data_IF_161760910530
#
_entry.id   IF_161760910530
#
_cell.length_a   1.000
_cell.length_b   1.000
_cell.length_c   1.000
_cell.angle_alpha   90.00
_cell.angle_beta   90.00
_cell.angle_gamma   90.00
#
_symmetry.space_group_name_H-M   'P 1'
#
loop_
_entity.id
_entity.type
_entity.pdbx_description
1 polymer ?
#
# COMPACT_ATOMS: atom_id res chain seq x y z
N UNK A 1 -6.67 -3.23 -28.80
CA UNK A 1 -6.01 -2.13 -27.15
C UNK A 1 -7.14 -3.14 -26.30
N UNK A 2 -6.89 -3.54 -25.78
CA UNK A 2 -8.05 -4.08 -24.14
C UNK A 2 -8.12 -2.97 -23.68
N UNK A 3 -9.76 -2.23 -23.76
CA UNK A 3 -10.31 -1.32 -23.01
C UNK A 3 -10.17 -1.52 -22.05
N UNK A 4 -10.15 -0.21 -20.68
CA UNK A 4 -9.48 -0.40 -19.82
C UNK A 4 -10.53 -0.47 -18.68
N UNK A 5 -11.11 -1.81 -18.16
CA UNK A 5 -12.45 -1.39 -17.68
C UNK A 5 -12.50 -1.84 -16.29
N UNK A 6 -13.05 -1.20 -15.26
CA UNK A 6 -13.48 -1.05 -13.96
C UNK A 6 -13.76 -2.26 -13.40
N UNK A 7 -13.04 -3.17 -12.49
CA UNK A 7 -12.85 -4.38 -12.08
C UNK A 7 -13.13 -4.40 -10.48
N UNK A 8 -14.35 -5.14 -10.12
CA UNK A 8 -14.50 -5.15 -8.82
C UNK A 8 -13.82 -5.95 -7.68
N UNK A 9 -12.43 -5.72 -7.64
CA UNK A 9 -11.50 -6.77 -6.84
C UNK A 9 -11.62 -6.83 -5.40
N UNK A 10 -11.99 -5.75 -4.62
CA UNK A 10 -11.94 -5.81 -3.58
C UNK A 10 -12.89 -5.61 -3.07
N UNK A 11 -13.26 -5.87 -1.74
CA UNK A 11 -14.37 -5.54 -0.60
C UNK A 11 -13.51 -5.01 0.39
N UNK A 12 -13.55 -3.08 0.97
CA UNK A 12 -13.01 -2.48 1.34
C UNK A 12 -14.51 -2.25 2.19
N UNK A 13 -13.99 -2.18 3.75
CA UNK A 13 -14.65 -1.90 4.70
C UNK A 13 -14.34 -1.19 5.84
N UNK A 14 -14.13 -0.01 5.86
CA UNK A 14 -14.04 1.27 7.18
C UNK A 14 -14.53 0.18 8.79
N UNK A 15 -13.68 -0.19 9.67
CA UNK A 15 -13.66 -0.69 10.97
C UNK A 15 -14.54 0.10 11.81
N UNK A 16 -14.86 1.44 11.34
CA UNK A 16 -15.51 2.16 11.58
C UNK A 16 -17.39 2.09 11.40
N UNK A 17 -17.19 1.82 10.04
CA UNK A 17 -18.70 1.31 9.43
C UNK A 17 -19.40 0.24 9.25
N UNK A 18 -18.03 -0.58 9.86
CA UNK A 18 -18.61 -2.00 10.44
C UNK A 18 -19.21 -1.66 11.69
N UNK A 19 -18.87 -1.19 13.00
CA UNK A 19 -19.05 -1.22 14.21
C UNK A 19 -20.22 -0.18 14.38
N UNK A 20 -20.57 0.51 13.57
CA UNK A 20 -21.68 1.33 13.42
C UNK A 20 -22.82 0.78 12.61
N UNK A 21 -22.47 -0.27 11.72
CA UNK A 21 -23.71 -0.92 10.69
C UNK A 21 -24.09 -2.22 10.91
N UNK A 22 -23.34 -3.30 11.96
CA UNK A 22 -23.43 -4.31 12.22
C UNK A 22 -23.54 -4.46 13.97
N UNK A 23 -24.29 -5.40 14.35
CA UNK A 23 -24.79 -5.94 15.47
C UNK A 23 -23.10 -7.00 16.19
N UNK A 24 -23.14 -7.17 17.05
CA UNK A 24 -21.77 -8.31 17.54
C UNK A 24 -21.58 -9.55 17.19
N UNK A 25 -23.29 -10.16 16.60
CA UNK A 25 -23.17 -11.19 15.96
C UNK A 25 -22.61 -11.47 14.54
N UNK A 26 -22.69 -10.21 13.48
CA UNK A 26 -22.93 -10.08 11.97
C UNK A 26 -21.28 -9.42 11.93
N UNK A 27 -20.88 -8.61 13.01
CA UNK A 27 -19.33 -8.39 13.24
C UNK A 27 -18.33 -10.09 13.30
N UNK A 28 -18.65 -10.78 14.06
CA UNK A 28 -17.95 -11.86 14.27
C UNK A 28 -18.04 -12.82 13.10
N UNK A 29 -19.63 -13.00 12.54
CA UNK A 29 -19.81 -13.58 11.36
C UNK A 29 -18.30 -13.02 10.04
N UNK A 30 -18.50 -11.56 9.82
CA UNK A 30 -17.76 -10.76 8.60
C UNK A 30 -16.17 -11.57 9.23
N UNK A 31 -15.66 -11.29 10.33
CA UNK A 31 -14.27 -12.03 10.99
C UNK A 31 -14.20 -13.38 10.59
N UNK A 32 -15.28 -14.10 10.67
CA UNK A 32 -15.25 -15.59 10.61
C UNK A 32 -14.77 -15.93 8.61
N UNK A 33 -15.58 -14.67 8.20
CA UNK A 33 -15.53 -15.19 6.53
C UNK A 33 -14.27 -14.73 5.74
N UNK A 34 -14.12 -13.56 6.36
CA UNK A 34 -12.20 -13.38 6.38
C UNK A 34 -11.29 -14.41 6.54
N UNK A 35 -11.53 -14.37 7.68
CA UNK A 35 -10.54 -15.82 8.03
C UNK A 35 -10.71 -16.75 7.41
N UNK A 36 -11.22 -17.09 6.98
CA UNK A 36 -11.66 -18.66 5.83
C UNK A 36 -11.23 -18.29 5.11
N UNK A 37 -11.06 -16.66 3.93
CA UNK A 37 -10.99 -16.48 2.71
C UNK A 37 -9.58 -16.36 3.03
N UNK A 38 -8.36 -15.70 3.98
CA UNK A 38 -7.29 -15.82 3.86
C UNK A 38 -6.99 -17.41 4.40
N UNK A 39 -7.36 -18.33 4.97
CA UNK A 39 -6.53 -19.62 4.79
C UNK A 39 -6.63 -20.38 3.69
N UNK A 40 -7.73 -19.87 2.89
CA UNK A 40 -8.06 -20.44 1.63
C UNK A 40 -6.91 -19.86 0.42
N UNK A 41 -6.24 -18.55 0.88
CA UNK A 41 -5.20 -18.16 0.21
C UNK A 41 -4.35 -19.16 0.25
N UNK A 42 -3.68 -19.39 1.37
CA UNK A 42 -2.77 -19.65 2.29
C UNK A 42 -2.27 -20.92 1.84
N UNK A 43 -3.96 -22.32 2.03
CA UNK A 43 -3.53 -23.01 1.47
C UNK A 43 -3.51 -23.60 -0.29
N UNK A 44 -3.75 -22.00 -0.87
CA UNK A 44 -3.45 -22.16 -2.57
C UNK A 44 -1.50 -21.75 -2.76
N UNK A 45 -0.92 -21.51 -1.82
CA UNK A 45 0.19 -21.33 -1.47
C UNK A 45 0.51 -19.66 -2.11
N UNK A 46 -0.84 -18.73 -1.41
CA UNK A 46 -0.72 -17.04 -1.46
C UNK A 46 -0.45 -17.00 -0.40
N UNK A 47 0.20 -15.65 -0.28
CA UNK A 47 0.51 -14.86 0.87
C UNK A 47 -1.04 -13.95 1.26
N UNK A 48 -0.45 -13.39 2.11
CA UNK A 48 -1.37 -12.15 2.51
C UNK A 48 -1.58 -10.97 1.41
N UNK A 49 -2.25 -10.72 0.92
CA UNK A 49 -2.86 -9.35 -0.35
C UNK A 49 -2.33 -7.84 0.52
N UNK A 50 -1.47 -7.77 1.12
CA UNK A 50 -1.15 -6.42 1.92
C UNK A 50 -1.41 -5.24 0.34
N UNK A 51 -2.44 -5.00 0.53
CA UNK A 51 -2.64 -3.68 0.15
C UNK A 51 -2.54 -2.12 1.41
N UNK A 52 -2.15 -1.11 0.71
CA UNK A 52 -2.85 0.66 1.77
C UNK A 52 -3.72 0.96 0.52
N UNK A 53 -4.88 1.20 1.80
CA UNK A 53 -5.77 2.04 1.15
C UNK A 53 -5.26 3.23 1.30
N UNK A 54 -5.48 4.51 -0.21
CA UNK A 54 -5.67 5.72 0.73
C UNK A 54 -6.64 6.63 0.20
N UNK A 55 -7.68 7.27 1.27
CA UNK A 55 -8.64 8.07 1.50
C UNK A 55 -8.91 9.20 0.75
N UNK A 56 -9.65 9.23 0.23
CA UNK A 56 -9.94 10.35 -0.95
C UNK A 56 -9.49 11.57 -0.66
N UNK A 57 -10.20 12.06 1.15
CA UNK A 57 -10.12 13.54 1.80
C UNK A 57 -8.73 13.12 2.48
N UNK A 58 -7.36 12.34 2.18
CA UNK A 58 -6.31 12.56 2.58
C UNK A 58 -5.38 12.91 1.60
N UNK A 59 -4.22 14.01 2.13
CA UNK A 59 -3.65 14.96 0.91
C UNK A 59 -2.90 13.91 0.37
N UNK A 60 -2.55 12.49 0.08
CA UNK A 60 -1.73 11.59 0.15
C UNK A 60 -2.52 11.12 -1.20
N UNK A 61 -3.67 11.57 -1.12
CA UNK A 61 -4.48 10.71 -2.54
C UNK A 61 -4.46 10.99 -3.80
N UNK A 62 -4.63 12.02 -4.17
CA UNK A 62 -3.86 12.75 -5.85
C UNK A 62 -2.33 12.21 -5.85
N UNK A 63 -1.45 12.53 -4.75
CA UNK A 63 -0.11 12.06 -5.11
C UNK A 63 -0.19 10.65 -5.53
N UNK A 64 -0.71 9.60 -4.60
CA UNK A 64 -0.85 8.46 -4.80
C UNK A 64 -1.03 7.75 -6.06
N UNK A 65 -2.32 8.43 -6.80
CA UNK A 65 -2.83 8.24 -7.95
C UNK A 65 -2.24 8.74 -9.21
N UNK A 66 -1.42 9.71 -8.86
CA UNK A 66 -0.63 10.08 -10.09
C UNK A 66 0.85 9.09 -10.07
N UNK A 67 1.32 8.77 -8.69
CA UNK A 67 2.29 7.95 -9.05
C UNK A 67 2.03 6.62 -9.81
N UNK A 68 0.66 5.93 -9.39
CA UNK A 68 0.07 4.61 -9.74
C UNK A 68 -0.01 4.73 -11.25
N UNK A 69 -0.78 5.88 -11.75
CA UNK A 69 -1.60 6.23 -13.61
C UNK A 69 -0.07 6.62 -14.07
N UNK A 70 0.99 6.75 -13.52
CA UNK A 70 2.65 6.75 -14.34
C UNK A 70 2.92 5.78 -14.60
N UNK A 71 3.02 4.80 -13.48
CA UNK A 71 3.61 3.19 -13.23
C UNK A 71 2.58 2.44 -14.45
N UNK A 72 1.55 2.70 -14.32
CA UNK A 72 0.32 1.80 -15.84
C UNK A 72 0.81 2.23 -17.13
N UNK A 73 1.38 3.60 -16.82
CA UNK A 73 1.43 3.99 -18.21
C UNK A 73 2.69 3.66 -18.60
N UNK A 74 3.83 3.17 -18.14
CA UNK A 74 4.92 2.57 -18.45
C UNK A 74 5.89 3.81 -18.11
N UNK A 75 5.89 5.20 -17.63
CA UNK A 75 6.58 5.96 -17.32
C UNK A 75 7.00 5.88 -15.88
N UNK A 76 8.54 5.32 -15.92
CA UNK A 76 9.24 5.17 -14.34
C UNK A 76 8.83 6.79 -13.74
N UNK A 77 8.53 5.87 -12.43
CA UNK A 77 8.46 6.95 -11.52
C UNK A 77 9.72 7.53 -10.66
N UNK A 78 9.91 9.03 -10.91
CA UNK A 78 11.05 9.63 -10.47
C UNK A 78 11.26 9.09 -9.04
N UNK A 79 12.47 8.16 -8.83
CA UNK A 79 12.56 7.35 -7.10
C UNK A 79 12.83 8.43 -6.49
N UNK A 80 12.41 8.21 -5.47
CA UNK A 80 12.58 9.29 -4.01
C UNK A 80 13.96 10.68 -3.88
N UNK A 81 14.16 11.67 -4.48
CA UNK A 81 15.37 12.52 -5.25
C UNK A 81 16.92 11.76 -4.01
N UNK A 82 17.51 11.79 -5.09
CA UNK A 82 18.73 11.61 -5.34
C UNK A 82 19.47 12.18 -3.54
N UNK A 83 20.02 10.92 -2.35
CA UNK A 83 20.54 11.85 -1.46
C UNK A 83 21.63 12.00 -1.95
N UNK A 84 22.12 12.94 -2.22
CA UNK A 84 23.34 13.60 -2.58
C UNK A 84 24.07 13.64 -1.72
N UNK A 85 25.53 12.59 -2.04
CA UNK A 85 26.68 12.14 -1.03
C UNK A 85 26.54 13.18 -0.53
N UNK A 86 26.60 12.99 1.37
CA UNK A 86 28.05 13.48 2.25
C UNK A 86 29.08 13.09 1.55
N UNK A 87 29.97 13.87 1.57
CA UNK A 87 31.21 13.78 1.23
C UNK A 87 32.06 13.27 2.46
N UNK A 88 32.20 12.18 2.56
CA UNK A 88 33.18 11.47 3.55
C UNK A 88 34.36 12.28 3.84
N UNK A 89 34.66 12.94 4.70
CA UNK A 89 35.94 13.83 5.10
C UNK A 89 36.76 12.43 6.04
N UNK A 90 37.11 11.50 5.30
CA UNK A 90 38.29 10.59 5.51
C UNK A 90 39.88 11.75 5.59
N UNK A 91 40.26 12.11 6.44
CA UNK A 91 41.80 12.98 6.81
C UNK A 91 42.33 13.09 7.92
N UNK A 92 42.45 12.13 8.97
CA UNK A 92 43.69 12.07 9.69
C UNK A 92 45.15 12.28 9.22
N UNK A 93 45.70 12.95 9.51
CA UNK A 93 47.17 13.06 9.29
C UNK A 93 47.28 14.14 9.68
N UNK A 94 48.46 14.43 10.70
CA UNK A 94 49.26 13.77 11.22
C UNK A 94 50.59 14.92 11.02
N UNK A 95 50.75 15.24 12.91
CA UNK A 95 52.03 15.59 13.16
C UNK A 95 52.93 16.64 12.70
N UNK A 96 53.60 17.67 13.68
CA UNK A 96 54.52 18.39 13.74
C UNK A 96 54.00 19.72 13.66
N UNK A 97 54.83 20.91 14.52
CA UNK A 97 55.65 21.14 15.27
C UNK A 97 55.05 21.65 16.73
#
# INVERSE_FOLDING_TARGET
MSEFKREHRYIVLKTSDVASALNSEQQRTLEHLCSLVEMKRRERGKDSAPALVVEHDWPEYEPTWQAIAARVAGRSTPGPLDSGGLPANDGATGGAQ
#
